data_IF_114673842353
#
_entry.id   IF_114673842353
#
_cell.length_a   1.000
_cell.length_b   1.000
_cell.length_c   1.000
_cell.angle_alpha   90.00
_cell.angle_beta   90.00
_cell.angle_gamma   90.00
#
_symmetry.space_group_name_H-M   'P 1'
#
loop_
_entity.id
_entity.type
_entity.pdbx_description
1 polymer ?
#
# COMPACT_ATOMS: atom_id res chain seq x y z
N UNK A 1 -8.24 13.66 -14.60
CA UNK A 1 -9.43 12.22 -15.04
C UNK A 1 -7.84 11.58 -15.47
N UNK A 2 -7.01 11.08 -16.28
CA UNK A 2 -6.33 10.32 -17.32
C UNK A 2 -5.69 9.54 -16.42
N UNK A 3 -4.65 10.77 -14.92
CA UNK A 3 -3.89 10.57 -14.17
C UNK A 3 -4.91 8.95 -13.03
N UNK A 4 -6.02 9.16 -12.72
CA UNK A 4 -6.77 7.73 -12.48
C UNK A 4 -7.15 6.62 -13.18
N UNK A 5 -7.56 7.29 -14.24
CA UNK A 5 -8.07 5.86 -15.22
C UNK A 5 -6.29 5.01 -15.04
N UNK A 6 -5.41 5.86 -15.48
CA UNK A 6 -4.28 5.23 -15.76
C UNK A 6 -3.85 4.30 -14.05
N UNK A 7 -4.13 5.11 -13.04
CA UNK A 7 -3.73 4.12 -12.23
C UNK A 7 -4.97 3.26 -11.22
N UNK A 8 -6.15 3.20 -12.14
CA UNK A 8 -7.11 2.09 -12.47
C UNK A 8 -7.18 0.86 -13.50
N UNK A 9 -6.18 1.35 -14.29
CA UNK A 9 -5.93 0.19 -15.24
C UNK A 9 -4.55 -0.57 -15.04
N UNK A 10 -3.81 -0.12 -13.61
CA UNK A 10 -2.62 -0.73 -13.41
C UNK A 10 -3.29 -1.88 -12.38
N UNK A 11 -4.41 -1.76 -11.96
CA UNK A 11 -5.01 -2.68 -11.12
C UNK A 11 -4.82 -4.34 -11.54
N UNK A 12 -4.39 -4.43 -12.90
CA UNK A 12 -4.34 -5.92 -14.08
C UNK A 12 -2.75 -6.02 -13.58
N UNK A 13 -1.85 -5.28 -13.36
CA UNK A 13 -1.10 -5.63 -13.48
C UNK A 13 -0.27 -6.02 -12.19
N UNK A 14 1.02 -6.93 -12.12
CA UNK A 14 1.86 -7.80 -11.28
C UNK A 14 2.54 -6.94 -10.16
N UNK A 15 2.70 -6.36 -10.63
CA UNK A 15 3.64 -5.22 -9.75
C UNK A 15 2.35 -4.27 -8.86
N UNK A 16 1.68 -3.76 -9.00
CA UNK A 16 0.24 -3.37 -8.19
C UNK A 16 0.00 -4.20 -7.27
N UNK A 17 -0.20 -4.91 -7.43
CA UNK A 17 -0.85 -6.28 -6.63
C UNK A 17 0.40 -6.15 -5.13
N UNK A 18 1.65 -5.85 -5.41
CA UNK A 18 2.88 -5.51 -4.41
C UNK A 18 2.25 -4.87 -2.99
N UNK A 19 1.68 -3.10 -4.10
CA UNK A 19 0.77 -2.41 -2.60
C UNK A 19 -0.02 -2.40 -2.67
N UNK A 20 -1.30 -3.31 -3.24
CA UNK A 20 -2.28 -3.25 -2.89
C UNK A 20 -3.09 -4.44 -1.76
N UNK A 21 -2.31 -6.03 -2.37
CA UNK A 21 -2.35 -6.82 -1.50
C UNK A 21 -2.33 -6.55 -0.13
N UNK A 22 -0.95 -5.64 0.89
CA UNK A 22 -0.65 -5.35 1.59
C UNK A 22 -1.56 -4.44 2.56
N UNK A 23 -2.66 -3.74 1.59
CA UNK A 23 -3.22 -2.13 1.86
C UNK A 23 -4.34 -3.42 2.01
N UNK A 24 -4.95 -4.17 1.41
CA UNK A 24 -6.37 -4.97 1.22
C UNK A 24 -6.37 -5.76 2.40
N UNK A 25 -5.32 -6.48 2.68
CA UNK A 25 -5.02 -7.37 3.98
C UNK A 25 -5.52 -6.79 5.67
N UNK A 26 -4.49 -5.36 5.38
CA UNK A 26 -4.46 -4.36 6.56
C UNK A 26 -5.65 -3.41 6.87
N UNK A 27 -6.69 -3.34 5.75
CA UNK A 27 -8.19 -2.87 5.88
C UNK A 27 -8.81 -4.35 6.28
N UNK A 28 -8.66 -5.13 6.01
CA UNK A 28 -9.67 -5.95 6.67
C UNK A 28 -9.20 -6.59 8.17
N UNK A 29 -8.40 -6.14 8.43
CA UNK A 29 -7.26 -6.77 9.62
C UNK A 29 -7.67 -5.34 11.33
N UNK A 30 -8.08 -4.32 10.51
CA UNK A 30 -8.51 -2.82 11.00
C UNK A 30 -9.85 -2.83 11.59
N UNK A 31 -10.25 -3.88 10.71
CA UNK A 31 -11.92 -4.03 11.05
C UNK A 31 -12.98 -3.14 11.28
N UNK A 32 -12.91 -1.63 12.75
CA UNK A 32 -13.48 -1.22 12.77
C UNK A 32 -12.88 0.23 12.59
N UNK A 33 -11.54 0.54 11.93
CA UNK A 33 -10.78 1.43 11.96
C UNK A 33 -10.51 1.44 10.15
N UNK A 34 -10.97 0.76 9.50
CA UNK A 34 -10.71 0.71 8.08
C UNK A 34 -10.51 1.51 7.32
N UNK A 35 -11.22 2.44 7.15
CA UNK A 35 -11.39 3.85 6.31
C UNK A 35 -9.85 4.51 6.86
N UNK A 36 -10.07 5.06 8.43
CA UNK A 36 -8.25 5.67 8.96
C UNK A 36 -7.44 4.61 8.37
N UNK A 37 -7.08 3.44 8.67
CA UNK A 37 -5.36 2.66 7.74
C UNK A 37 -5.80 2.76 6.57
N UNK A 38 -6.73 3.08 5.77
CA UNK A 38 -6.88 2.65 4.39
C UNK A 38 -6.47 4.57 4.00
N UNK A 39 -6.93 5.24 4.43
CA UNK A 39 -6.40 6.74 4.58
C UNK A 39 -5.16 7.22 4.11
N UNK A 40 -4.89 6.83 5.37
CA UNK A 40 -3.13 7.05 6.41
C UNK A 40 -2.64 6.06 5.07
N UNK A 41 -2.88 4.99 5.03
CA UNK A 41 -2.02 3.76 3.41
C UNK A 41 -1.97 4.48 2.47
N UNK A 42 -2.91 4.90 2.04
CA UNK A 42 -2.89 5.83 0.61
C UNK A 42 -1.66 6.99 0.90
N UNK A 43 -1.65 7.99 1.94
CA UNK A 43 -1.21 9.14 2.45
C UNK A 43 0.27 8.53 2.61
N UNK A 44 0.85 7.33 3.43
CA UNK A 44 1.92 7.22 3.39
C UNK A 44 2.79 6.55 2.28
N UNK A 45 2.03 5.65 1.48
CA UNK A 45 2.43 5.13 0.43
C UNK A 45 2.55 6.42 -0.74
N UNK A 46 1.85 7.28 -0.83
CA UNK A 46 1.67 8.36 -1.78
C UNK A 46 3.57 9.45 -1.46
N UNK A 47 3.79 9.89 -0.36
CA UNK A 47 4.59 9.99 -0.28
C UNK A 47 5.75 10.33 0.31
N UNK A 48 6.15 8.47 0.52
CA UNK A 48 6.93 7.46 0.38
C UNK A 48 7.71 7.44 -0.99
N UNK A 49 6.61 7.15 -2.30
CA UNK A 49 7.06 6.68 -3.44
C UNK A 49 7.70 8.29 -4.24
N UNK A 50 6.82 9.13 -3.58
CA UNK A 50 7.12 10.66 -4.05
C UNK A 50 8.23 10.83 -3.96
N UNK A 51 8.66 10.68 -2.07
CA UNK A 51 10.32 10.90 -2.17
C UNK A 51 11.27 10.59 -2.85
N UNK A 52 10.94 8.47 -2.70
CA UNK A 52 11.74 8.08 -3.33
C UNK A 52 11.91 8.46 -5.06
N UNK A 53 10.74 9.14 -5.79
CA UNK A 53 10.84 9.15 -6.96
C UNK A 53 11.98 11.03 -6.99
N UNK A 54 11.97 11.52 -6.33
CA UNK A 54 12.57 13.18 -5.98
C UNK A 54 14.18 12.81 -5.65
N UNK A 55 14.64 11.07 -5.78
CA UNK A 55 16.02 10.99 -5.03
C UNK A 55 16.25 11.41 -3.67
N UNK A 56 14.99 11.79 -2.76
CA UNK A 56 15.25 12.35 -1.53
C UNK A 56 14.75 10.93 -0.60
N UNK A 57 15.07 9.77 -1.17
CA UNK A 57 15.30 8.52 -0.24
C UNK A 57 15.33 7.51 -1.13
N UNK A 58 17.08 7.42 -0.83
CA UNK A 58 17.45 5.72 -1.70
C UNK A 58 18.38 4.97 -1.10
N UNK A 59 17.32 4.54 0.42
CA UNK A 59 17.67 2.89 1.03
C UNK A 59 17.22 2.14 0.16
N UNK A 60 17.84 1.18 0.26
CA UNK A 60 18.08 -0.06 -0.39
C UNK A 60 17.80 -1.17 0.74
N UNK A 61 16.60 -2.01 -0.08
CA UNK A 61 16.18 -2.82 0.96
C UNK A 61 16.94 -4.32 0.70
N UNK A 62 18.64 -4.28 1.99
CA UNK A 62 19.66 -5.06 1.61
C UNK A 62 20.12 -4.55 3.04
N UNK A 63 20.55 -6.29 3.71
CA UNK A 63 21.46 -6.90 4.69
C UNK A 63 20.44 -5.84 6.11
N UNK A 64 20.79 -5.35 7.01
CA UNK A 64 20.20 -4.49 8.36
C UNK A 64 18.44 -4.44 8.00
N UNK A 65 18.84 -3.32 6.90
CA UNK A 65 17.22 -3.03 6.73
C UNK A 65 16.07 -3.79 6.58
N UNK A 66 16.78 -5.47 6.03
CA UNK A 66 15.49 -6.87 6.04
C UNK A 66 14.46 -6.74 7.08
N UNK A 67 15.29 -7.26 7.93
CA UNK A 67 14.41 -7.47 9.25
C UNK A 67 13.89 -6.03 9.78
N UNK A 68 14.33 -4.61 9.49
CA UNK A 68 13.50 -3.54 10.29
C UNK A 68 11.96 -3.57 9.20
N UNK A 69 12.06 -3.89 7.96
CA UNK A 69 11.21 -3.97 6.98
C UNK A 69 10.40 -4.64 7.58
N UNK A 70 10.84 -6.01 7.81
CA UNK A 70 9.84 -7.03 8.52
C UNK A 70 9.24 -7.28 9.61
N UNK A 71 9.73 -6.43 10.36
CA UNK A 71 9.40 -6.07 11.92
C UNK A 71 8.48 -4.58 11.67
N UNK A 72 9.04 -3.54 11.10
CA UNK A 72 7.62 -2.77 10.65
C UNK A 72 5.97 -2.88 9.78
N UNK A 73 7.00 -3.81 9.10
CA UNK A 73 5.42 -5.12 8.39
C UNK A 73 4.50 -5.69 9.57
N UNK A 74 5.07 -6.52 10.34
CA UNK A 74 4.40 -7.36 11.35
C UNK A 74 4.06 -6.20 12.36
N UNK A 75 4.89 -5.25 13.13
CA UNK A 75 3.93 -4.33 13.93
C UNK A 75 2.41 -3.45 13.39
N UNK A 76 2.55 -3.04 11.74
CA UNK A 76 1.89 -2.41 11.27
C UNK A 76 0.45 -3.46 11.31
N UNK A 77 0.34 -4.28 10.89
CA UNK A 77 -0.26 -5.71 10.72
C UNK A 77 -0.88 -5.57 12.44
N UNK A 78 0.11 -6.00 13.34
CA UNK A 78 -0.48 -5.82 14.63
C UNK A 78 -1.19 -4.97 15.49
N UNK A 79 -0.53 -3.11 14.93
CA UNK A 79 -1.45 -2.25 15.74
C UNK A 79 -2.66 -2.42 14.77
N UNK A 80 -2.98 -2.62 13.66
CA UNK A 80 -4.13 -1.99 13.21
C UNK A 80 -4.97 -3.20 13.53
N UNK A 81 -4.93 -4.48 14.33
CA UNK A 81 -5.46 -5.28 14.46
C UNK A 81 -5.96 -4.79 16.18
N UNK A 82 -5.52 -4.02 16.28
CA UNK A 82 -5.39 -3.61 17.92
C UNK A 82 -6.32 -2.75 18.01
N UNK A 83 -6.26 -1.54 16.78
CA UNK A 83 -7.30 -0.84 16.43
C UNK A 83 -8.60 -0.65 16.53
N UNK A 84 -9.02 -0.38 18.13
CA UNK A 84 -10.45 -0.81 18.55
C UNK A 84 -11.52 0.48 17.94
N UNK A 85 -10.92 1.54 17.82
CA UNK A 85 -11.24 3.08 17.66
C UNK A 85 -10.92 3.66 16.03
N UNK A 86 -11.47 4.44 15.30
CA UNK A 86 -11.54 4.62 14.24
C UNK A 86 -10.12 5.85 14.07
N UNK A 87 -10.51 7.07 14.92
CA UNK A 87 -9.47 8.12 14.99
C UNK A 87 -8.54 7.37 16.47
N UNK A 88 -7.80 6.36 16.54
CA UNK A 88 -6.71 6.11 17.33
C UNK A 88 -5.32 6.14 16.57
N UNK A 89 -4.32 6.32 17.32
CA UNK A 89 -3.05 6.22 16.61
C UNK A 89 -2.55 5.43 16.49
N UNK A 90 -2.95 4.07 16.70
CA UNK A 90 -2.65 2.95 16.34
C UNK A 90 -3.05 2.41 14.76
N UNK A 91 -4.89 3.15 14.47
CA UNK A 91 -4.98 3.50 12.74
C UNK A 91 -4.47 4.00 12.16
N UNK A 92 -4.10 4.94 12.88
CA UNK A 92 -2.94 6.29 11.41
C UNK A 92 -1.73 5.81 11.74
N UNK A 93 -0.86 5.70 12.93
CA UNK A 93 0.46 4.62 12.32
C UNK A 93 0.33 3.41 11.92
N UNK A 94 -0.77 2.63 12.21
CA UNK A 94 -0.66 1.23 10.99
C UNK A 94 -0.85 1.95 9.59
N UNK A 95 -1.56 2.51 9.36
CA UNK A 95 -1.94 3.38 8.17
C UNK A 95 -0.71 3.68 7.30
N UNK A 96 -0.32 4.47 8.19
CA UNK A 96 1.06 5.78 7.12
C UNK A 96 2.49 4.36 7.63
N UNK A 97 2.89 3.52 8.42
CA UNK A 97 3.89 2.62 8.09
C UNK A 97 3.67 2.02 7.51
N UNK A 98 2.43 1.28 7.19
CA UNK A 98 2.36 -0.01 6.33
C UNK A 98 2.31 0.48 4.68
N UNK A 99 1.80 1.82 4.55
CA UNK A 99 1.59 2.67 3.36
C UNK A 99 3.27 3.07 2.82
N UNK A 100 3.82 4.02 3.78
CA UNK A 100 5.45 4.27 3.46
C UNK A 100 5.73 3.12 3.27
N UNK A 101 6.15 2.13 3.94
CA UNK A 101 7.06 0.45 3.55
C UNK A 101 6.56 -0.22 2.35
N UNK A 102 4.68 0.34 1.63
CA UNK A 102 4.76 -0.83 0.29
C UNK A 102 5.24 0.70 -0.51
N UNK A 103 4.92 2.18 -0.61
CA UNK A 103 5.88 2.68 -1.50
C UNK A 103 7.33 2.76 -1.44
N UNK A 104 7.55 2.24 -0.04
CA UNK A 104 9.07 2.49 -0.50
C UNK A 104 9.38 0.84 -1.06
N UNK A 105 9.11 0.33 -1.22
CA UNK A 105 8.76 -1.40 -1.94
C UNK A 105 8.80 -1.47 -2.74
N UNK A 106 7.20 -0.88 -3.52
CA UNK A 106 6.66 -0.90 -5.00
C UNK A 106 7.31 -0.50 -5.83
N UNK A 107 7.83 -1.24 -7.24
CA UNK A 107 8.27 -0.74 -8.18
C UNK A 107 6.95 -0.79 -9.79
N UNK A 108 7.13 0.66 -9.67
CA UNK A 108 6.43 0.81 -10.51
C UNK A 108 6.77 0.00 -12.08
N UNK A 109 5.59 -0.71 -12.67
CA UNK A 109 5.64 -1.01 -14.08
C UNK A 109 4.82 -0.65 -14.89
N UNK A 110 4.35 0.60 -14.92
CA UNK A 110 3.25 1.07 -15.53
C UNK A 110 3.91 2.29 -16.06
N UNK A 111 2.99 2.81 -17.34
CA UNK A 111 2.57 4.07 -18.39
C UNK A 111 3.77 4.97 -17.84
N UNK A 112 3.30 5.65 -19.38
CA UNK A 112 4.47 7.31 -19.48
C UNK A 112 4.07 8.47 -18.61
N UNK A 113 2.53 8.32 -18.30
CA UNK A 113 2.55 9.19 -16.99
C UNK A 113 3.28 9.25 -15.97
N UNK A 114 3.07 7.87 -15.48
CA UNK A 114 4.07 8.16 -14.40
C UNK A 114 5.50 8.13 -14.24
N UNK A 115 6.04 8.05 -15.41
CA UNK A 115 7.33 8.30 -15.93
C UNK A 115 7.74 10.23 -16.32
N UNK A 116 6.56 10.57 -16.74
CA UNK A 116 6.74 11.89 -16.35
C UNK A 116 6.21 12.90 -15.62
N UNK A 117 5.25 12.28 -14.44
CA UNK A 117 5.45 12.72 -13.28
C UNK A 117 6.52 12.64 -12.27
N UNK A 118 7.80 11.34 -12.54
CA UNK A 118 8.65 11.59 -12.16
C UNK A 118 9.87 11.92 -12.43
N UNK A 119 10.23 12.57 -13.48
CA UNK A 119 10.59 13.29 -13.97
C UNK A 119 10.46 14.60 -14.05
N UNK A 120 9.77 14.89 -13.46
CA UNK A 120 9.22 16.46 -13.23
C UNK A 120 9.04 16.90 -12.16
N UNK A 121 9.65 16.09 -10.89
CA UNK A 121 9.82 15.87 -9.54
C UNK A 121 10.64 16.99 -9.03
N UNK A 122 11.55 17.47 -9.63
CA UNK A 122 12.83 18.60 -9.24
C UNK A 122 12.08 19.71 -9.74
N UNK A 123 11.05 20.30 -10.44
CA UNK A 123 10.70 21.16 -10.99
C UNK A 123 9.56 21.55 -10.59
N UNK A 124 8.43 20.86 -10.53
CA UNK A 124 7.17 20.83 -9.72
C UNK A 124 6.75 19.84 -8.62
N UNK A 125 7.51 19.95 -8.01
CA UNK A 125 7.29 19.03 -6.43
C UNK A 125 5.90 19.23 -5.80
N UNK A 126 5.27 20.26 -5.54
CA UNK A 126 3.78 20.22 -5.21
C UNK A 126 2.95 19.59 -5.92
N UNK A 127 2.76 20.05 -7.56
CA UNK A 127 1.76 19.08 -8.22
C UNK A 127 2.43 18.16 -8.92
N UNK A 128 3.26 17.62 -8.73
CA UNK A 128 3.77 15.82 -9.08
C UNK A 128 2.79 15.03 -7.64
N UNK A 129 3.37 15.41 -6.54
CA UNK A 129 2.65 15.36 -5.49
C UNK A 129 1.10 15.10 -5.16
N UNK A 130 0.33 16.19 -5.74
CA UNK A 130 -0.61 15.94 -6.15
C UNK A 130 -1.05 15.09 -7.37
N UNK A 131 -0.34 14.68 -8.01
CA UNK A 131 -0.82 13.78 -9.19
C UNK A 131 -0.18 12.39 -8.17
N UNK A 132 0.21 11.90 -7.73
CA UNK A 132 1.09 10.79 -7.19
C UNK A 132 0.01 10.02 -6.36
N UNK A 133 -0.53 10.96 -5.77
CA UNK A 133 -2.24 11.01 -4.85
C UNK A 133 -3.03 10.48 -5.73
N UNK A 134 -3.53 11.31 -6.66
CA UNK A 134 -4.39 10.75 -7.66
C UNK A 134 -4.44 9.26 -8.03
N UNK A 135 -2.95 9.43 -8.43
CA UNK A 135 -2.57 8.31 -9.19
C UNK A 135 -2.69 6.92 -8.48
N UNK A 136 -2.34 6.80 -6.83
CA UNK A 136 -2.34 6.08 -5.62
C UNK A 136 -3.50 5.48 -5.24
N UNK A 137 -4.72 6.73 -5.72
CA UNK A 137 -5.84 6.53 -5.11
C UNK A 137 -6.91 5.94 -6.40
N UNK A 138 -5.80 5.32 -7.55
CA UNK A 138 -6.74 4.95 -8.75
C UNK A 138 -6.20 3.21 -8.76
N UNK A 139 -4.89 3.33 -8.00
CA UNK A 139 -4.08 1.76 -8.20
C UNK A 139 -5.11 1.30 -6.82
N UNK A 140 -5.13 2.02 -5.97
CA UNK A 140 -5.48 1.25 -4.52
C UNK A 140 -7.25 1.34 -4.27
N UNK A 141 -7.59 1.88 -5.62
CA UNK A 141 -9.32 1.97 -5.67
C UNK A 141 -10.00 0.47 -4.74
N UNK A 142 -9.34 -0.83 -5.29
CA UNK A 142 -9.97 -1.48 -4.78
C UNK A 142 -9.81 -2.12 -2.81
N UNK A 143 -8.68 -1.49 -2.27
CA UNK A 143 -8.84 -1.28 -1.27
C UNK A 143 -9.47 -0.17 -0.55
N UNK A 144 -9.53 0.74 -0.78
CA UNK A 144 -10.40 1.75 -0.73
C UNK A 144 -11.79 1.76 -0.64
N UNK A 145 -12.18 1.00 -1.82
CA UNK A 145 -13.66 0.48 -2.05
C UNK A 145 -14.14 -0.80 -1.05
N UNK A 146 -13.21 -1.33 -0.26
CA UNK A 146 -13.30 -2.56 0.66
C UNK A 146 -13.15 -1.53 2.12
N UNK A 147 -12.74 -0.58 2.02
CA UNK A 147 -13.04 -0.02 2.95
C UNK A 147 -14.64 1.21 3.42
N UNK A 148 -14.60 1.52 1.75
CA UNK A 148 -16.05 2.38 2.36
C UNK A 148 -17.13 1.49 2.23
N UNK A 149 -17.08 0.00 1.98
CA UNK A 149 -17.65 -0.80 1.36
C UNK A 149 -19.29 -0.96 2.61
N UNK A 150 -18.82 -0.86 4.19
CA UNK A 150 -19.98 -1.32 5.09
C UNK A 150 -20.59 0.30 5.67
N UNK A 151 -20.12 1.38 5.05
CA UNK A 151 -20.48 2.63 4.93
C UNK A 151 -21.83 2.59 3.81
N UNK A 152 -21.72 2.27 2.80
CA UNK A 152 -22.51 2.77 1.56
C UNK A 152 -23.26 1.03 1.53
N UNK A 153 -23.25 -0.19 2.01
CA UNK A 153 -23.98 -1.10 2.19
C UNK A 153 -23.75 -1.96 4.07
N UNK A 154 -24.60 -1.48 4.73
CA UNK A 154 -24.19 -1.56 6.42
C UNK A 154 -24.97 -3.43 6.64
N UNK A 155 -25.30 -4.22 5.26
CA UNK A 155 -25.11 -5.65 5.35
C UNK A 155 -24.01 -6.21 5.54
N UNK A 156 -23.01 -5.38 4.41
CA UNK A 156 -21.70 -6.10 4.84
C UNK A 156 -20.46 -5.66 6.09
N UNK A 157 -21.30 -4.69 6.57
CA UNK A 157 -20.67 -4.74 7.90
C UNK A 157 -20.47 -5.43 8.99
N UNK A 158 -21.75 -6.39 9.08
CA UNK A 158 -21.59 -7.67 9.96
C UNK A 158 -20.52 -9.13 9.26
N UNK A 159 -20.67 -9.11 8.10
CA UNK A 159 -19.66 -9.82 7.24
C UNK A 159 -18.35 -9.43 7.84
N UNK A 160 -18.09 -8.40 7.40
CA UNK A 160 -16.51 -7.94 7.12
C UNK A 160 -15.72 -7.71 8.55
N UNK A 161 -17.07 -7.30 9.62
CA UNK A 161 -16.35 -6.88 11.26
C UNK A 161 -16.33 -8.64 11.90
N UNK A 162 -16.29 -9.71 11.28
CA UNK A 162 -16.13 -10.88 11.39
C UNK A 162 -14.54 -11.45 11.92
N UNK A 163 -14.38 -12.06 12.98
CA UNK A 163 -13.19 -12.53 13.52
C UNK A 163 -12.39 -13.28 12.51
N UNK A 164 -13.04 -13.86 11.41
CA UNK A 164 -12.67 -14.87 10.51
C UNK A 164 -12.05 -13.91 9.26
N UNK A 165 -12.64 -12.68 8.62
CA UNK A 165 -12.10 -11.88 7.63
C UNK A 165 -10.73 -10.92 8.25
N UNK A 166 -10.97 -10.80 9.10
CA UNK A 166 -9.62 -10.34 10.11
C UNK A 166 -8.52 -11.20 10.19
N UNK A 167 -8.80 -12.58 10.55
CA UNK A 167 -7.69 -13.36 9.93
C UNK A 167 -7.28 -13.53 9.45
N UNK A 168 -8.20 -13.71 8.14
CA UNK A 168 -7.64 -13.72 6.83
C UNK A 168 -6.47 -12.69 6.68
N UNK A 169 -7.40 -11.24 7.22
CA UNK A 169 -6.23 -10.24 6.65
C UNK A 169 -4.89 -10.38 7.79
N UNK A 170 -4.83 -11.08 8.58
CA UNK A 170 -3.63 -11.04 9.72
C UNK A 170 -2.69 -12.57 8.75
N UNK A 171 -3.38 -13.54 8.80
CA UNK A 171 -2.07 -14.55 7.90
C UNK A 171 -1.51 -14.20 6.21
N UNK A 172 -2.46 -12.80 5.71
CA UNK A 172 -2.18 -12.25 4.57
C UNK A 172 -0.91 -11.12 5.15
N UNK A 173 -1.01 -10.61 6.33
CA UNK A 173 -0.17 -9.51 6.86
C UNK A 173 1.38 -10.36 7.19
N UNK A 174 0.87 -11.70 7.90
CA UNK A 174 1.86 -12.53 8.39
C UNK A 174 2.64 -12.82 7.43
N UNK A 175 2.45 -13.50 6.40
CA UNK A 175 3.40 -13.93 4.93
C UNK A 175 3.63 -13.03 4.52
N UNK A 176 2.75 -11.69 4.24
CA UNK A 176 4.17 -10.73 3.80
C UNK A 176 4.96 -10.05 4.42
N UNK A 177 5.22 -10.18 6.16
CA UNK A 177 6.19 -10.20 6.92
C UNK A 177 7.01 -11.27 6.83
N UNK A 178 7.07 -12.13 6.95
CA UNK A 178 8.19 -13.30 6.53
C UNK A 178 8.36 -13.24 5.35
N UNK A 179 7.63 -12.96 4.13
CA UNK A 179 8.67 -13.25 2.78
C UNK A 179 10.03 -11.90 3.15
N UNK A 180 9.44 -10.44 3.44
CA UNK A 180 10.35 -9.42 3.58
C UNK A 180 11.26 -9.86 4.80
N UNK A 181 11.39 -10.44 5.80
CA UNK A 181 12.09 -11.11 6.74
C UNK A 181 13.33 -11.94 5.92
N UNK A 182 12.64 -13.09 5.21
CA UNK A 182 13.61 -13.90 4.23
C UNK A 182 14.57 -13.05 3.25
N UNK A 183 14.37 -11.79 2.99
CA UNK A 183 14.86 -11.40 1.79
C UNK A 183 14.07 -11.49 0.49
N UNK A 184 13.46 -12.53 0.37
CA UNK A 184 12.62 -13.10 -1.04
C UNK A 184 11.62 -12.33 -1.38
N UNK A 185 11.38 -10.66 -0.94
CA UNK A 185 10.78 -9.70 -1.56
C UNK A 185 11.34 -9.43 -2.50
N UNK A 186 12.76 -9.06 -3.23
CA UNK A 186 13.14 -8.48 -4.27
C UNK A 186 12.63 -9.57 -5.44
N UNK A 187 12.83 -10.79 -4.81
CA UNK A 187 12.89 -11.93 -6.05
C UNK A 187 11.35 -11.86 -6.70
N UNK A 188 10.50 -12.00 -5.51
CA UNK A 188 9.28 -11.51 -6.02
C UNK A 188 8.92 -10.39 -7.14
N UNK A 189 9.29 -9.40 -6.37
CA UNK A 189 8.72 -8.40 -7.23
C UNK A 189 9.66 -8.41 -8.42
N UNK A 190 10.84 -8.55 -8.81
CA UNK A 190 11.62 -8.66 -9.46
C UNK A 190 10.69 -9.40 -10.99
N UNK A 191 10.56 -10.68 -10.59
CA UNK A 191 9.98 -11.54 -10.74
C UNK A 191 8.52 -11.10 -11.77
N UNK A 192 7.53 -10.29 -11.02
CA UNK A 192 6.39 -9.98 -11.23
C UNK A 192 6.42 -9.02 -12.33
N UNK A 193 7.89 -7.92 -12.21
CA UNK A 193 8.36 -7.11 -12.73
C UNK A 193 8.47 -7.50 -14.29
N UNK A 194 9.33 -8.37 -14.51
CA UNK A 194 9.95 -9.43 -15.36
C UNK A 194 8.41 -9.73 -15.92
N UNK A 195 7.43 -10.67 -15.79
CA UNK A 195 6.10 -10.98 -16.28
C UNK A 195 5.44 -9.73 -16.64
N UNK A 196 5.36 -8.82 -16.41
CA UNK A 196 4.72 -7.92 -16.49
C UNK A 196 5.07 -6.91 -17.92
N UNK A 197 6.43 -6.99 -18.15
CA UNK A 197 7.24 -6.29 -19.16
C UNK A 197 7.63 -7.47 -20.65
N UNK A 198 7.39 -8.59 -20.35
CA UNK A 198 7.42 -9.51 -21.12
C UNK A 198 6.19 -9.97 -22.15
N UNK A 199 4.57 -9.26 -21.71
CA UNK A 199 3.36 -9.14 -22.15
C UNK A 199 3.10 -8.09 -22.72
#
# INVERSE_FOLDING_TARGET
>A
MATFLEGVGSIGVACTLAALVPAAALVLVARKARLTVALWYLVGATLLTWARAGGHWQVELSGAMVPVAAALAAGAFVLAWWARKPASLAATGSGVVAGALAGWLWRPCVGRRLGDILDDVDTEAARTLGLMLVYMAGALLPAVLLAVLPHAVPATRRLLDRLLVAAVGATVGAAYAATLATGRYDDIVGELYRIATDS
#
